data_IF_463765267904
#
_entry.id   IF_463765267904
#
_cell.length_a   1.000
_cell.length_b   1.000
_cell.length_c   1.000
_cell.angle_alpha   90.00
_cell.angle_beta   90.00
_cell.angle_gamma   90.00
#
_symmetry.space_group_name_H-M   'P 1'
#
loop_
_entity.id
_entity.type
_entity.pdbx_description
1 polymer ?
#
# COMPACT_ATOMS: atom_id res chain seq x y z
N UNK A 1 -15.92 -40.76 24.78
CA UNK A 1 -15.24 -41.68 24.01
C UNK A 1 -14.56 -42.75 24.79
N UNK A 2 -14.98 -42.64 26.06
CA UNK A 2 -14.22 -43.63 26.75
C UNK A 2 -15.22 -44.87 27.00
N UNK A 3 -16.05 -45.23 27.11
CA UNK A 3 -16.98 -46.31 27.57
C UNK A 3 -16.92 -47.25 26.33
N UNK A 4 -16.94 -46.53 25.24
CA UNK A 4 -17.16 -47.84 23.81
C UNK A 4 -15.72 -49.06 24.51
N UNK A 5 -14.71 -48.48 24.21
CA UNK A 5 -13.55 -49.17 23.69
C UNK A 5 -14.07 -50.60 25.15
N UNK A 6 -14.12 -50.27 25.86
CA UNK A 6 -13.90 -51.48 27.30
C UNK A 6 -15.05 -52.35 27.18
N UNK A 7 -16.33 -51.57 26.48
CA UNK A 7 -17.25 -52.37 26.05
C UNK A 7 -16.72 -53.19 24.95
N UNK A 8 -16.26 -52.62 23.67
CA UNK A 8 -16.09 -53.74 22.59
C UNK A 8 -15.47 -54.44 22.95
N UNK A 9 -14.08 -54.31 23.83
CA UNK A 9 -13.32 -55.54 24.54
C UNK A 9 -14.22 -56.99 25.10
N UNK A 10 -14.88 -56.49 26.00
CA UNK A 10 -15.52 -57.29 26.88
C UNK A 10 -16.31 -58.32 25.59
N UNK A 11 -17.30 -57.42 24.66
CA UNK A 11 -17.77 -58.10 23.52
C UNK A 11 -16.77 -59.00 22.65
N UNK A 12 -15.56 -59.08 22.69
CA UNK A 12 -14.64 -59.47 21.76
C UNK A 12 -14.03 -60.91 22.83
N UNK A 13 -13.94 -60.41 23.89
CA UNK A 13 -13.82 -61.82 25.13
C UNK A 13 -14.47 -62.75 25.13
N UNK A 14 -16.15 -62.39 25.26
CA UNK A 14 -17.59 -63.27 25.19
C UNK A 14 -17.19 -63.82 23.82
N UNK A 15 -17.07 -63.38 22.98
CA UNK A 15 -17.25 -63.63 21.54
C UNK A 15 -16.38 -65.00 21.40
N UNK A 16 -15.10 -65.19 21.95
CA UNK A 16 -14.33 -65.78 21.88
C UNK A 16 -14.47 -67.06 22.33
N UNK A 17 -15.16 -66.76 23.66
CA UNK A 17 -15.27 -67.84 24.79
C UNK A 17 -16.82 -68.45 24.64
N UNK A 18 -17.83 -67.71 23.22
CA UNK A 18 -18.76 -68.27 23.32
C UNK A 18 -18.60 -69.47 21.91
N UNK A 19 -17.53 -69.29 21.38
CA UNK A 19 -16.92 -69.62 19.86
C UNK A 19 -16.32 -71.04 20.39
N UNK A 20 -15.99 -70.85 21.27
CA UNK A 20 -14.89 -72.55 21.98
C UNK A 20 -15.42 -73.10 22.40
N UNK A 21 -16.62 -72.56 22.91
CA UNK A 21 -17.72 -73.54 23.73
C UNK A 21 -19.19 -74.06 22.46
N UNK A 22 -18.79 -73.82 21.32
CA UNK A 22 -20.01 -73.95 20.23
C UNK A 22 -21.47 -73.48 20.17
N UNK A 23 -21.79 -72.39 20.99
CA UNK A 23 -22.66 -71.54 21.66
C UNK A 23 -23.20 -71.39 20.76
N UNK A 24 -22.90 -70.48 19.85
CA UNK A 24 -23.01 -70.17 18.55
C UNK A 24 -23.66 -70.42 17.44
N UNK A 25 -23.75 -72.39 16.97
CA UNK A 25 -24.28 -72.84 16.41
C UNK A 25 -25.72 -73.18 16.50
N UNK A 26 -26.32 -72.69 17.34
CA UNK A 26 -28.05 -73.08 17.50
C UNK A 26 -28.27 -71.03 17.50
N UNK A 27 -27.84 -70.15 17.45
CA UNK A 27 -28.42 -68.77 17.84
C UNK A 27 -27.97 -68.05 16.84
N UNK A 28 -28.58 -68.23 15.47
CA UNK A 28 -28.13 -67.42 14.57
C UNK A 28 -28.79 -65.96 14.46
N UNK A 29 -29.97 -65.13 15.37
CA UNK A 29 -30.56 -64.33 15.86
C UNK A 29 -29.23 -63.49 16.17
N UNK A 30 -28.84 -63.65 17.30
CA UNK A 30 -27.68 -62.87 18.01
C UNK A 30 -26.07 -62.92 17.85
N UNK A 31 -26.06 -63.60 16.62
CA UNK A 31 -24.76 -63.61 15.73
C UNK A 31 -25.45 -62.41 14.40
N UNK A 32 -26.35 -62.30 14.14
CA UNK A 32 -26.99 -60.75 13.42
C UNK A 32 -27.20 -59.91 14.30
N UNK A 33 -27.65 -60.08 15.57
CA UNK A 33 -27.62 -58.81 16.52
C UNK A 33 -26.25 -58.27 16.88
N UNK A 34 -25.36 -58.86 16.80
CA UNK A 34 -24.16 -58.39 17.02
C UNK A 34 -23.14 -58.01 16.10
N UNK A 35 -23.30 -58.63 14.86
CA UNK A 35 -23.02 -58.06 13.84
C UNK A 35 -23.54 -56.83 13.32
N UNK A 36 -24.58 -56.61 13.59
CA UNK A 36 -25.39 -55.04 13.22
C UNK A 36 -25.16 -53.95 14.15
N UNK A 37 -24.68 -54.71 15.47
CA UNK A 37 -24.40 -53.66 16.70
C UNK A 37 -22.61 -53.29 16.77
N UNK A 38 -21.95 -54.22 15.92
CA UNK A 38 -21.03 -54.05 16.03
C UNK A 38 -20.62 -52.94 14.32
N UNK A 39 -21.25 -52.89 13.65
CA UNK A 39 -21.53 -52.17 12.46
C UNK A 39 -21.94 -50.99 13.03
N UNK A 40 -23.03 -50.52 13.61
CA UNK A 40 -23.05 -49.40 14.07
C UNK A 40 -22.30 -48.76 15.35
N UNK A 41 -21.83 -49.72 16.00
CA UNK A 41 -20.70 -49.15 16.72
C UNK A 41 -19.18 -48.59 16.61
N UNK A 42 -19.21 -49.05 15.14
CA UNK A 42 -18.38 -48.63 14.61
C UNK A 42 -18.08 -47.88 13.34
N UNK A 43 -19.61 -47.82 13.08
CA UNK A 43 -20.06 -46.92 11.39
C UNK A 43 -20.01 -45.20 12.06
N UNK A 44 -20.97 -45.55 13.25
CA UNK A 44 -21.25 -43.88 13.39
C UNK A 44 -20.32 -43.09 14.10
N UNK A 45 -19.06 -43.89 14.90
CA UNK A 45 -18.15 -43.03 15.32
C UNK A 45 -17.25 -42.84 14.05
N UNK A 46 -16.96 -43.67 12.62
CA UNK A 46 -16.19 -43.15 11.59
C UNK A 46 -17.14 -42.31 10.49
N UNK A 47 -18.36 -42.40 11.25
CA UNK A 47 -19.45 -41.38 10.34
C UNK A 47 -18.69 -39.82 11.00
N UNK A 48 -18.99 -39.86 11.86
CA UNK A 48 -18.44 -38.80 12.69
C UNK A 48 -17.53 -37.96 12.72
N UNK A 49 -16.25 -38.71 12.90
CA UNK A 49 -15.01 -38.32 12.19
C UNK A 49 -14.64 -38.00 11.24
N UNK A 50 -15.49 -38.76 10.05
CA UNK A 50 -15.27 -37.88 8.42
C UNK A 50 -15.87 -36.86 8.10
N UNK A 51 -17.27 -36.52 8.70
CA UNK A 51 -18.17 -35.50 9.01
C UNK A 51 -17.31 -34.44 9.66
N UNK A 52 -16.68 -34.39 10.78
CA UNK A 52 -15.88 -33.56 11.52
C UNK A 52 -14.72 -33.03 10.62
N UNK A 53 -14.08 -33.82 9.76
CA UNK A 53 -12.82 -33.88 9.09
C UNK A 53 -13.40 -32.82 7.76
N UNK A 54 -14.18 -33.03 7.00
CA UNK A 54 -14.86 -32.34 6.18
C UNK A 54 -15.42 -30.97 6.19
N UNK A 55 -16.02 -31.04 7.87
CA UNK A 55 -16.50 -29.49 8.25
C UNK A 55 -15.59 -29.00 8.40
N UNK A 56 -14.52 -29.09 8.91
CA UNK A 56 -13.43 -28.34 9.38
C UNK A 56 -12.39 -27.58 8.23
N UNK A 57 -12.57 -28.57 6.94
CA UNK A 57 -11.82 -28.58 5.61
C UNK A 57 -13.00 -26.79 5.07
N UNK A 58 -14.12 -27.12 5.24
CA UNK A 58 -15.24 -26.23 4.31
C UNK A 58 -14.72 -25.03 5.35
N UNK A 59 -14.88 -25.12 6.94
CA UNK A 59 -15.06 -23.70 7.34
C UNK A 59 -13.83 -22.86 7.33
N UNK A 60 -12.13 -23.77 7.11
CA UNK A 60 -10.87 -23.43 6.78
C UNK A 60 -11.64 -22.58 5.15
N UNK A 61 -11.83 -23.25 4.15
CA UNK A 61 -12.03 -22.81 2.96
C UNK A 61 -13.26 -21.44 2.71
N UNK A 62 -14.29 -21.29 3.69
CA UNK A 62 -14.68 -20.27 4.08
C UNK A 62 -14.53 -19.17 4.57
N UNK A 63 -13.78 -19.18 6.09
CA UNK A 63 -12.79 -18.71 6.32
C UNK A 63 -11.77 -17.74 5.28
N UNK A 64 -10.85 -18.42 4.69
CA UNK A 64 -10.01 -17.89 3.38
C UNK A 64 -10.78 -17.09 2.42
N UNK A 65 -11.70 -17.35 2.27
CA UNK A 65 -12.75 -16.58 1.58
C UNK A 65 -13.41 -15.75 1.94
N UNK A 66 -13.63 -15.02 3.03
CA UNK A 66 -14.17 -14.57 3.75
C UNK A 66 -12.78 -13.56 4.02
N UNK A 67 -12.00 -13.93 4.08
CA UNK A 67 -10.46 -12.98 4.74
C UNK A 67 -10.09 -12.13 2.86
N UNK A 68 -10.74 -12.52 2.02
CA UNK A 68 -9.74 -12.41 0.83
C UNK A 68 -10.62 -11.02 0.27
N UNK A 69 -12.02 -11.64 0.71
CA UNK A 69 -13.48 -10.60 0.31
C UNK A 69 -13.42 -9.02 1.05
N UNK A 70 -12.71 -9.26 2.35
CA UNK A 70 -12.68 -8.33 3.00
C UNK A 70 -11.40 -7.52 2.90
N UNK A 71 -9.96 -8.05 2.70
CA UNK A 71 -9.13 -7.40 1.74
C UNK A 71 -9.12 -6.60 0.70
N UNK A 72 -10.08 -7.15 -0.37
CA UNK A 72 -10.32 -6.64 -1.88
C UNK A 72 -11.18 -5.26 -1.31
N UNK A 73 -12.24 -5.14 -0.26
CA UNK A 73 -12.80 -4.46 -0.14
C UNK A 73 -12.28 -3.17 0.82
N UNK A 74 -10.88 -3.42 1.68
CA UNK A 74 -9.98 -2.54 2.03
C UNK A 74 -9.32 -2.13 1.19
N UNK A 75 -8.43 -2.83 0.62
CA UNK A 75 -7.82 -2.56 -0.29
C UNK A 75 -8.35 -1.42 -1.62
N UNK A 76 -9.87 -1.70 -1.87
CA UNK A 76 -10.81 -0.94 -2.98
C UNK A 76 -10.93 0.66 -1.74
N UNK A 77 -11.11 0.69 -0.65
CA UNK A 77 -11.62 1.69 0.02
C UNK A 77 -10.33 2.42 0.01
N UNK A 78 -8.70 1.94 0.15
CA UNK A 78 -7.69 2.61 0.42
C UNK A 78 -7.27 3.48 -1.04
N UNK A 79 -7.37 2.78 -2.09
CA UNK A 79 -7.50 3.36 -3.86
C UNK A 79 -8.91 4.73 -3.85
N UNK A 80 -9.83 4.39 -3.30
CA UNK A 80 -10.21 5.46 -3.03
C UNK A 80 -9.68 7.05 -2.66
N UNK A 81 -9.61 6.59 -1.09
CA UNK A 81 -8.60 7.77 0.00
C UNK A 81 -7.81 8.26 -1.09
N UNK A 82 -6.69 7.54 -1.57
CA UNK A 82 -5.87 7.78 -3.21
C UNK A 82 -6.04 8.50 -3.66
N UNK A 83 -6.87 8.29 -4.82
CA UNK A 83 -7.81 8.62 -5.62
C UNK A 83 -8.29 10.03 -5.79
N UNK A 84 -8.98 10.26 -4.81
CA UNK A 84 -9.88 11.16 -4.55
C UNK A 84 -9.02 12.81 -4.15
N UNK A 85 -8.19 13.53 -4.06
CA UNK A 85 -7.46 14.61 -4.60
C UNK A 85 -7.09 14.84 -5.84
N UNK A 86 -7.22 13.65 -6.95
CA UNK A 86 -6.66 13.51 -8.07
C UNK A 86 -8.12 13.47 -9.06
N UNK A 87 -7.52 14.43 -10.23
CA UNK A 87 -8.37 14.37 -11.50
C UNK A 87 -8.18 12.57 -11.95
N UNK A 88 -8.11 11.67 -11.78
CA UNK A 88 -7.94 10.49 -12.09
C UNK A 88 -9.13 9.35 -11.85
N UNK A 89 -9.48 8.66 -12.87
CA UNK A 89 -10.21 7.58 -12.29
C UNK A 89 -9.92 6.55 -11.97
N UNK A 90 -8.89 5.68 -12.18
CA UNK A 90 -8.00 4.66 -12.06
C UNK A 90 -6.23 5.24 -11.65
N UNK A 91 -5.55 3.96 -11.06
CA UNK A 91 -4.20 4.26 -10.62
C UNK A 91 -3.53 4.01 -11.80
N UNK A 92 -3.59 3.86 -13.24
CA UNK A 92 -3.45 4.31 -14.28
C UNK A 92 -3.02 5.28 -15.00
N UNK A 93 -4.21 6.58 -14.81
CA UNK A 93 -4.24 7.07 -15.39
C UNK A 93 -3.75 8.30 -14.49
N UNK A 94 -3.86 8.10 -13.16
CA UNK A 94 -2.68 8.72 -11.99
C UNK A 94 -1.14 8.69 -12.28
N UNK A 95 -0.67 7.51 -12.32
CA UNK A 95 0.17 7.13 -12.80
C UNK A 95 0.89 7.88 -13.96
N UNK A 96 0.07 7.77 -15.35
CA UNK A 96 0.48 9.03 -16.51
C UNK A 96 0.46 10.13 -16.27
N UNK A 97 -0.39 10.82 -15.57
CA UNK A 97 -0.31 11.96 -14.19
C UNK A 97 1.01 12.42 -13.79
N UNK A 98 1.08 11.30 -13.16
CA UNK A 98 2.80 11.23 -12.30
C UNK A 98 3.78 11.33 -13.34
N UNK A 99 4.09 10.51 -14.29
CA UNK A 99 5.34 10.57 -15.37
C UNK A 99 4.61 12.07 -16.17
N UNK A 100 3.57 12.77 -16.37
CA UNK A 100 4.20 14.01 -17.32
C UNK A 100 4.61 15.29 -16.06
N UNK A 101 4.11 14.67 -15.09
CA UNK A 101 4.54 16.04 -13.98
C UNK A 101 6.03 15.99 -13.63
N UNK A 102 6.28 14.69 -13.48
CA UNK A 102 8.02 13.94 -13.25
C UNK A 102 9.00 14.58 -14.53
N UNK A 103 8.34 14.33 -15.86
CA UNK A 103 8.53 14.94 -16.81
C UNK A 103 9.04 16.39 -17.16
N UNK A 104 7.70 17.72 -16.72
CA UNK A 104 7.77 18.99 -16.40
C UNK A 104 9.16 19.20 -15.25
N UNK A 105 9.01 18.41 -14.29
CA UNK A 105 9.92 19.32 -13.58
C UNK A 105 11.24 18.70 -14.00
N UNK A 106 11.91 17.58 -14.20
CA UNK A 106 13.02 17.36 -14.87
C UNK A 106 13.21 18.19 -15.82
N UNK A 107 12.16 18.78 -16.59
CA UNK A 107 12.41 19.96 -17.61
C UNK A 107 12.97 21.06 -16.88
N UNK A 108 12.58 21.41 -15.89
CA UNK A 108 12.82 22.73 -14.86
C UNK A 108 14.63 22.74 -14.68
N UNK A 109 14.40 21.09 -13.51
CA UNK A 109 15.88 21.14 -12.81
C UNK A 109 17.53 20.99 -14.10
N UNK A 110 16.66 21.20 -15.60
CA UNK A 110 17.89 21.01 -16.62
C UNK A 110 18.43 22.53 -16.68
N UNK A 111 17.31 23.32 -16.56
CA UNK A 111 18.01 24.85 -16.66
C UNK A 111 19.35 25.01 -16.12
N UNK A 112 20.06 25.04 -17.23
CA UNK A 112 21.67 25.64 -15.59
C UNK A 112 21.83 26.60 -15.03
N UNK A 113 22.14 26.65 -13.93
CA UNK A 113 22.33 28.14 -12.79
C UNK A 113 23.29 28.63 -13.64
N UNK A 114 23.21 30.08 -13.79
CA UNK A 114 23.83 31.02 -14.31
C UNK A 114 24.82 31.36 -12.93
N UNK A 115 26.24 31.52 -13.66
CA UNK A 115 27.08 31.34 -12.67
C UNK A 115 27.74 32.50 -12.56
N UNK A 116 27.84 33.55 -11.67
CA UNK A 116 28.60 34.71 -11.79
C UNK A 116 30.04 34.73 -11.92
N UNK A 117 30.91 35.53 -12.05
CA UNK A 117 32.33 35.61 -11.75
C UNK A 117 32.29 36.45 -11.17
N UNK A 118 33.47 35.94 -9.87
CA UNK A 118 33.43 37.38 -8.88
C UNK A 118 34.14 38.76 -10.09
N UNK A 119 33.33 40.02 -9.77
CA UNK A 119 33.86 41.20 -10.47
C UNK A 119 32.60 41.63 -11.22
N UNK A 120 32.19 40.68 -11.87
CA UNK A 120 30.70 41.11 -12.73
C UNK A 120 30.28 42.22 -12.85
N UNK A 121 29.81 42.96 -13.37
CA UNK A 121 29.00 44.08 -13.27
C UNK A 121 27.94 44.38 -12.74
N UNK A 122 26.93 45.55 -12.27
CA UNK A 122 25.41 45.18 -12.08
C UNK A 122 25.04 44.86 -13.19
N UNK A 123 25.20 45.38 -14.30
CA UNK A 123 24.05 45.63 -15.95
C UNK A 123 24.44 43.92 -16.08
N UNK A 124 25.76 43.53 -16.38
CA UNK A 124 25.72 41.86 -16.59
C UNK A 124 24.70 40.99 -15.92
N UNK A 125 25.17 41.07 -14.64
CA UNK A 125 24.20 40.41 -13.68
C UNK A 125 23.12 40.51 -14.06
N UNK A 126 22.16 41.23 -14.12
CA UNK A 126 20.76 41.88 -14.85
C UNK A 126 20.10 41.09 -15.52
N UNK A 127 21.35 41.20 -16.87
CA UNK A 127 20.66 40.61 -18.08
C UNK A 127 20.44 39.30 -17.90
N UNK A 128 22.08 38.79 -17.34
CA UNK A 128 21.87 36.93 -17.21
C UNK A 128 20.70 36.52 -16.30
N UNK A 129 20.17 37.43 -15.24
CA UNK A 129 18.97 37.33 -14.74
C UNK A 129 18.09 37.01 -15.26
N UNK A 130 17.18 38.08 -15.88
CA UNK A 130 17.03 38.14 -17.04
C UNK A 130 16.02 37.02 -17.66
N UNK A 131 17.93 36.59 -18.50
CA UNK A 131 17.84 35.26 -19.42
C UNK A 131 17.52 34.25 -18.76
N UNK A 132 17.65 34.28 -17.89
CA UNK A 132 17.69 32.58 -16.96
C UNK A 132 16.16 32.67 -16.85
N UNK A 133 14.99 34.02 -16.31
CA UNK A 133 13.99 34.02 -15.88
C UNK A 133 13.03 33.79 -17.26
N UNK A 134 13.56 34.32 -18.26
CA UNK A 134 12.61 33.59 -19.50
C UNK A 134 12.93 32.26 -19.79
N UNK A 135 13.88 31.75 -19.39
CA UNK A 135 13.95 30.21 -19.50
C UNK A 135 13.15 28.99 -18.58
N UNK A 136 13.24 30.02 -17.42
CA UNK A 136 12.55 29.12 -16.31
C UNK A 136 11.12 29.00 -16.23
N UNK A 137 10.47 30.57 -16.40
CA UNK A 137 9.23 31.08 -16.24
C UNK A 137 7.96 30.22 -17.29
N UNK A 138 8.70 29.69 -18.66
CA UNK A 138 7.83 29.11 -19.44
C UNK A 138 7.40 27.72 -18.98
N UNK A 139 8.82 27.39 -18.23
CA UNK A 139 8.86 25.80 -17.79
C UNK A 139 8.13 25.56 -16.48
N UNK A 140 8.11 26.14 -15.54
CA UNK A 140 7.30 26.99 -14.11
C UNK A 140 5.61 26.77 -15.19
N UNK A 141 5.63 27.38 -15.80
CA UNK A 141 4.04 27.79 -16.02
C UNK A 141 3.55 26.56 -17.16
N UNK A 142 4.10 25.71 -17.44
CA UNK A 142 3.82 23.94 -18.14
C UNK A 142 3.81 23.49 -16.84
N UNK A 143 4.97 23.58 -15.79
CA UNK A 143 4.51 22.77 -14.46
C UNK A 143 3.26 22.74 -13.71
N UNK A 144 2.83 24.11 -13.34
CA UNK A 144 1.59 24.41 -12.69
C UNK A 144 0.58 24.02 -13.60
N UNK A 145 0.38 24.20 -15.36
CA UNK A 145 -0.74 23.56 -15.78
C UNK A 145 -0.97 21.97 -15.63
N UNK A 146 0.19 21.32 -15.59
CA UNK A 146 -0.02 20.01 -15.26
C UNK A 146 -0.88 19.73 -14.41
N UNK A 147 0.39 19.97 -12.94
CA UNK A 147 -0.08 20.09 -11.53
C UNK A 147 -1.51 20.54 -11.85
N UNK A 148 -1.97 21.45 -11.95
CA UNK A 148 -3.36 22.08 -12.15
C UNK A 148 -4.54 20.65 -12.67
N UNK A 149 -3.89 20.59 -13.80
CA UNK A 149 -4.63 19.68 -14.60
C UNK A 149 -5.04 18.02 -13.53
N UNK A 150 -3.80 17.53 -12.95
CA UNK A 150 -3.48 16.92 -11.81
C UNK A 150 -4.63 16.99 -10.80
N UNK A 151 -4.72 18.09 -9.58
CA UNK A 151 -5.17 17.87 -8.91
C UNK A 151 -6.75 18.70 -9.00
N UNK A 152 -7.46 18.14 -8.10
CA UNK A 152 -8.93 18.37 -8.33
C UNK A 152 -9.39 19.33 -7.07
N UNK A 153 -8.16 18.84 -5.56
CA UNK A 153 -8.92 19.87 -4.40
C UNK A 153 -7.57 20.85 -4.69
N UNK A 154 -7.97 21.69 -3.42
CA UNK A 154 -7.31 22.91 -3.37
C UNK A 154 -6.22 22.48 -2.61
N UNK A 155 -4.96 23.60 -3.23
CA UNK A 155 -3.19 23.42 -1.85
C UNK A 155 -3.64 22.96 -0.30
N UNK A 156 -5.02 23.82 0.09
CA UNK A 156 -4.43 23.59 1.47
C UNK A 156 -5.23 22.19 2.18
N UNK A 157 -5.53 21.28 1.49
CA UNK A 157 -6.14 20.18 1.87
C UNK A 157 -5.37 19.10 1.79
N UNK A 158 -4.06 19.34 1.28
CA UNK A 158 -2.82 17.98 0.80
C UNK A 158 -2.90 17.32 2.19
N UNK A 159 -2.22 18.41 3.36
CA UNK A 159 -1.88 17.46 4.68
C UNK A 159 -3.18 16.78 5.50
N UNK A 160 -4.40 17.02 5.26
CA UNK A 160 -5.72 16.54 5.97
C UNK A 160 -5.85 15.25 4.94
N UNK A 161 -5.48 15.13 3.78
CA UNK A 161 -5.62 13.99 2.65
C UNK A 161 -4.41 13.30 3.33
N UNK A 162 -3.16 13.47 3.26
CA UNK A 162 -2.07 12.60 3.61
C UNK A 162 -2.45 12.08 4.82
N UNK A 163 -2.87 12.98 5.96
CA UNK A 163 -3.10 11.79 7.54
C UNK A 163 -4.20 10.85 7.25
N UNK A 164 -5.57 10.81 6.38
CA UNK A 164 -6.03 10.35 6.21
C UNK A 164 -6.17 8.88 5.24
N UNK A 165 -4.85 9.18 4.44
CA UNK A 165 -4.52 8.36 3.78
C UNK A 165 -3.30 7.18 4.58
N UNK A 166 -2.83 7.88 5.41
CA UNK A 166 -1.70 7.14 6.11
C UNK A 166 -2.61 6.80 7.33
N UNK A 167 -3.73 6.65 7.70
CA UNK A 167 -4.22 6.46 8.88
C UNK A 167 -5.09 4.71 8.00
N UNK A 168 -5.71 5.23 6.44
CA UNK A 168 -5.98 3.81 6.18
C UNK A 168 -5.41 2.88 6.02
N UNK A 169 -3.82 3.42 5.22
CA UNK A 169 -2.55 2.43 5.42
C UNK A 169 -1.85 1.98 6.71
N UNK A 170 -2.22 2.36 8.07
CA UNK A 170 -1.89 1.76 8.90
C UNK A 170 -2.88 1.05 9.26
N UNK A 171 -4.19 1.41 9.34
CA UNK A 171 -5.61 0.15 9.41
C UNK A 171 -5.14 -1.07 8.46
N UNK A 172 -4.69 -1.19 7.25
CA UNK A 172 -4.61 -1.79 6.34
C UNK A 172 -3.00 -2.88 6.57
N UNK A 173 -2.03 -2.21 7.03
CA UNK A 173 -1.04 -2.99 7.35
C UNK A 173 -1.19 -3.58 8.74
N UNK A 174 -1.88 -3.00 10.01
CA UNK A 174 -2.04 -3.68 11.46
C UNK A 174 -3.62 -4.49 11.21
N UNK A 175 -4.31 -4.36 10.35
CA UNK A 175 -5.40 -5.35 10.58
C UNK A 175 -5.25 -6.39 9.15
N UNK A 176 -5.03 -5.77 8.14
CA UNK A 176 -4.88 -6.68 6.71
C UNK A 176 -3.93 -7.78 6.88
N UNK A 177 -2.89 -7.29 7.51
CA UNK A 177 -1.51 -8.25 6.85
C UNK A 177 -1.48 -9.27 7.75
N UNK A 178 -2.06 -9.49 9.13
CA UNK A 178 -2.31 -10.41 9.94
C UNK A 178 -3.04 -11.56 9.69
N UNK A 179 -3.79 -10.66 9.40
CA UNK A 179 -4.95 -11.76 8.51
C UNK A 179 -4.67 -12.68 7.53
N UNK A 180 -4.31 -12.08 6.29
CA UNK A 180 -3.67 -13.10 5.35
C UNK A 180 -2.56 -13.77 5.67
N UNK A 181 -1.83 -13.39 6.88
CA UNK A 181 -0.98 -13.98 7.19
C UNK A 181 -1.46 -15.80 8.10
N UNK A 182 -2.27 -15.31 8.77
CA UNK A 182 -3.31 -16.47 9.18
C UNK A 182 -4.16 -17.49 8.22
N UNK A 183 -4.13 -17.00 7.20
CA UNK A 183 -4.72 -17.19 5.75
C UNK A 183 -3.87 -17.72 5.02
N UNK A 184 -2.48 -18.17 5.27
CA UNK A 184 -1.42 -18.10 4.81
C UNK A 184 -1.64 -17.79 3.43
N UNK A 185 -1.46 -16.56 2.99
CA UNK A 185 -1.95 -15.65 1.62
C UNK A 185 -0.57 -14.76 2.08
N UNK A 186 -0.28 -14.19 0.30
CA UNK A 186 0.74 -13.71 0.54
C UNK A 186 0.68 -12.55 0.68
N UNK A 187 1.23 -11.21 1.52
CA UNK A 187 0.80 -9.80 1.51
C UNK A 187 2.19 -9.09 0.92
N UNK A 188 2.19 -7.79 0.74
CA UNK A 188 3.43 -7.10 0.17
C UNK A 188 4.65 -7.52 0.16
N UNK A 189 5.54 -7.54 -0.82
CA UNK A 189 6.98 -8.11 -0.79
C UNK A 189 7.80 -7.57 0.54
N UNK A 190 8.77 -7.68 1.27
CA UNK A 190 9.73 -7.20 2.55
C UNK A 190 10.08 -5.72 1.84
N UNK A 191 10.23 -5.71 0.90
CA UNK A 191 11.16 -4.36 0.01
C UNK A 191 9.99 -3.10 0.31
N UNK A 192 8.79 -3.85 -0.60
CA UNK A 192 7.74 -2.62 -0.27
C UNK A 192 7.08 -2.49 0.93
N UNK A 193 7.20 -3.46 1.76
CA UNK A 193 6.69 -2.75 3.08
C UNK A 193 7.36 -1.98 3.80
N UNK A 194 8.86 -2.12 3.42
CA UNK A 194 9.80 -1.24 4.34
C UNK A 194 9.74 0.09 3.27
N UNK A 195 9.80 0.16 2.37
CA UNK A 195 9.39 1.26 1.35
C UNK A 195 8.47 1.96 1.48
N UNK A 196 7.29 1.25 1.99
CA UNK A 196 5.45 1.97 2.35
C UNK A 196 5.95 2.77 3.66
N UNK A 197 6.46 2.06 4.54
CA UNK A 197 6.73 2.42 5.90
C UNK A 197 7.58 4.17 5.79
N UNK A 198 8.51 4.35 4.77
CA UNK A 198 9.41 5.31 4.51
C UNK A 198 8.71 6.57 3.59
N UNK A 199 7.92 6.04 2.60
CA UNK A 199 7.34 7.21 1.95
C UNK A 199 6.84 8.49 2.83
N UNK A 200 6.31 8.40 3.88
CA UNK A 200 5.45 9.53 4.61
C UNK A 200 6.10 10.63 4.80
N UNK A 201 7.65 10.48 5.48
CA UNK A 201 8.54 11.28 5.32
C UNK A 201 8.63 12.30 4.33
N UNK A 202 8.59 11.44 3.47
CA UNK A 202 9.06 12.49 1.76
C UNK A 202 7.64 12.84 1.25
N UNK A 203 6.34 12.00 1.59
CA UNK A 203 5.13 13.19 1.36
C UNK A 203 5.25 14.48 1.78
N UNK A 204 5.28 14.12 2.95
CA UNK A 204 5.17 15.51 4.09
C UNK A 204 6.25 16.43 3.88
N UNK A 205 7.50 16.21 4.29
CA UNK A 205 8.50 17.15 3.91
C UNK A 205 8.55 17.48 2.14
N UNK A 206 8.29 16.67 1.46
CA UNK A 206 7.70 17.22 0.21
C UNK A 206 6.68 17.99 -0.25
N UNK A 207 6.59 18.96 -1.23
CA UNK A 207 5.32 19.68 -1.47
C UNK A 207 5.99 20.08 -3.24
N UNK A 208 4.20 19.16 -3.49
CA UNK A 208 4.22 19.76 -5.41
C UNK A 208 3.54 21.25 -5.40
N UNK A 209 3.10 21.55 -4.73
CA UNK A 209 2.58 23.04 -4.82
C UNK A 209 3.18 24.16 -4.69
N UNK A 210 4.53 23.82 -3.64
CA UNK A 210 5.48 25.19 -3.27
C UNK A 210 5.01 25.85 -4.46
N UNK A 211 5.34 27.51 -4.29
CA UNK A 211 5.60 27.94 -5.39
C UNK A 211 6.98 28.21 -5.98
N UNK A 212 7.64 28.06 -7.04
CA UNK A 212 8.99 28.85 -7.07
C UNK A 212 8.66 29.64 -7.25
N UNK A 213 9.63 30.79 -6.33
CA UNK A 213 9.94 32.36 -5.92
C UNK A 213 10.69 32.75 -7.19
N UNK A 214 9.97 33.51 -7.89
CA UNK A 214 10.44 33.72 -9.62
C UNK A 214 10.57 35.40 -9.88
N UNK A 215 9.80 35.81 -8.79
CA UNK A 215 9.88 37.48 -8.81
C UNK A 215 11.48 38.14 -8.22
N UNK A 216 11.89 38.46 -9.56
CA UNK A 216 13.19 39.38 -9.35
C UNK A 216 13.03 40.59 -8.26
N UNK A 217 11.35 41.21 -8.68
CA UNK A 217 11.29 42.81 -8.02
C UNK A 217 11.30 42.28 -6.44
N UNK A 218 10.76 41.11 -5.79
CA UNK A 218 10.87 40.71 -4.89
C UNK A 218 12.36 40.50 -3.92
N UNK A 219 13.05 40.08 -5.00
CA UNK A 219 14.60 39.91 -5.08
C UNK A 219 15.39 41.13 -4.51
N UNK A 220 15.05 42.46 -5.88
CA UNK A 220 15.56 43.52 -5.38
C UNK A 220 14.77 44.33 -4.06
N UNK A 221 13.96 43.74 -3.55
CA UNK A 221 13.19 44.27 -2.60
C UNK A 221 14.54 43.94 -1.03
N UNK A 222 14.25 42.61 -1.14
CA UNK A 222 15.15 42.21 -0.38
C UNK A 222 16.70 42.77 -0.21
N UNK A 223 17.09 42.92 -1.59
CA UNK A 223 18.45 43.39 -1.97
C UNK A 223 18.56 44.75 -0.85
N UNK A 224 18.20 45.66 -1.70
CA UNK A 224 17.84 47.33 -0.84
C UNK A 224 17.51 46.92 0.81
N UNK A 225 16.85 46.18 1.32
CA UNK A 225 16.47 46.11 2.77
C UNK A 225 17.85 45.45 3.58
N UNK A 226 18.89 44.61 2.72
CA UNK A 226 19.81 44.22 3.59
C UNK A 226 21.68 44.76 3.14
N UNK A 227 21.41 45.79 1.78
CA UNK A 227 22.54 46.32 1.48
C UNK A 227 23.83 45.11 0.80
N UNK A 228 22.89 44.02 0.45
CA UNK A 228 23.82 43.41 -0.67
C UNK A 228 24.45 43.44 -1.83
N UNK A 229 25.31 42.79 -2.39
CA UNK A 229 25.93 42.79 -3.67
C UNK A 229 24.66 41.82 -4.81
N UNK A 230 24.06 42.69 -6.03
CA UNK A 230 23.10 42.21 -6.74
C UNK A 230 23.70 40.70 -7.15
N UNK A 231 24.64 39.94 -6.98
CA UNK A 231 25.28 38.81 -7.20
C UNK A 231 23.72 37.97 -6.09
N UNK A 232 24.79 38.48 -4.88
CA UNK A 232 24.21 37.39 -3.58
C UNK A 232 22.95 37.54 -3.06
N UNK A 233 21.96 38.72 -3.59
CA UNK A 233 20.71 38.49 -3.66
C UNK A 233 19.77 37.40 -4.75
N UNK A 234 20.32 37.30 -5.92
CA UNK A 234 20.02 36.78 -6.92
C UNK A 234 20.27 35.13 -6.83
N UNK A 235 21.51 34.75 -6.19
CA UNK A 235 22.13 32.85 -5.82
C UNK A 235 21.32 32.86 -4.52
N UNK A 236 20.72 33.52 -3.35
CA UNK A 236 19.62 33.05 -3.13
C UNK A 236 18.49 32.79 -3.46
N UNK A 237 17.74 33.75 -3.63
CA UNK A 237 16.65 33.57 -4.52
C UNK A 237 16.85 32.25 -6.00
N UNK A 238 17.99 32.06 -6.40
CA UNK A 238 18.14 31.02 -7.15
C UNK A 238 18.61 29.28 -6.43
N UNK A 239 19.09 29.47 -4.94
CA UNK A 239 18.67 28.18 -4.01
C UNK A 239 18.01 27.89 -3.37
N UNK A 240 16.96 28.64 -3.13
CA UNK A 240 15.43 28.74 -2.28
C UNK A 240 15.00 28.03 -3.83
N UNK A 241 14.84 28.80 -4.78
CA UNK A 241 13.92 28.21 -5.98
C UNK A 241 14.59 26.21 -6.32
N UNK A 242 16.17 26.09 -6.54
CA UNK A 242 16.50 24.63 -6.44
C UNK A 242 15.99 23.84 -5.14
N UNK A 243 16.26 24.33 -3.77
CA UNK A 243 15.67 23.73 -3.20
C UNK A 243 14.03 23.44 -3.13
N UNK A 244 13.44 24.51 -3.54
CA UNK A 244 11.73 23.65 -3.99
C UNK A 244 11.56 22.64 -4.98
N UNK A 245 12.52 22.66 -5.93
CA UNK A 245 12.49 21.99 -6.99
C UNK A 245 13.02 20.33 -6.39
N UNK A 246 14.28 20.32 -5.56
CA UNK A 246 14.33 19.34 -4.44
C UNK A 246 13.24 18.46 -3.86
N UNK A 247 12.50 19.49 -3.37
CA UNK A 247 11.49 19.10 -2.78
C UNK A 247 10.19 18.33 -2.90
N UNK A 248 9.97 19.60 -4.63
CA UNK A 248 9.13 18.67 -5.54
C UNK A 248 9.11 17.04 -5.74
N UNK A 249 10.73 16.60 -6.04
CA UNK A 249 11.15 15.76 -6.52
C UNK A 249 10.97 14.90 -5.60
N UNK A 250 11.15 14.62 -4.35
CA UNK A 250 11.30 14.31 -2.89
C UNK A 250 9.83 13.70 -3.30
N UNK A 251 8.79 14.49 -3.18
CA UNK A 251 7.79 14.66 -3.39
C UNK A 251 7.40 13.53 -4.34
N UNK A 252 7.77 13.30 -5.48
CA UNK A 252 7.16 12.82 -6.68
C UNK A 252 7.67 10.94 -6.33
N UNK A 253 9.08 11.12 -5.92
CA UNK A 253 9.75 9.67 -5.54
C UNK A 253 8.67 8.77 -4.78
N UNK A 254 8.07 9.68 -3.52
CA UNK A 254 7.52 8.98 -2.39
C UNK A 254 6.19 8.38 -3.06
N UNK A 255 6.02 9.43 -3.66
CA UNK A 255 4.22 9.17 -4.20
C UNK A 255 4.75 8.08 -5.37
N UNK A 256 5.69 7.81 -6.13
CA UNK A 256 5.87 6.89 -6.94
C UNK A 256 6.12 5.71 -6.38
N UNK A 257 6.45 5.29 -5.12
CA UNK A 257 6.81 4.22 -4.33
C UNK A 257 5.18 3.62 -3.79
N UNK A 258 4.17 5.37 -3.35
CA UNK A 258 2.87 4.71 -2.51
C UNK A 258 2.04 4.43 -4.26
N UNK A 259 1.81 4.27 -5.40
CA UNK A 259 1.19 4.22 -6.49
C UNK A 259 1.87 2.27 -7.02
N UNK A 260 2.91 2.55 -6.81
CA UNK A 260 3.63 0.75 -6.72
C UNK A 260 3.13 -0.02 -5.61
N UNK A 261 3.16 0.25 -4.43
CA UNK A 261 2.39 -0.33 -3.25
C UNK A 261 1.25 -0.67 -3.81
N UNK A 262 0.48 0.33 -4.02
CA UNK A 262 -0.99 0.35 -4.29
C UNK A 262 -1.69 -1.00 -5.32
N UNK A 263 -0.72 -0.97 -6.45
CA UNK A 263 -0.31 -1.98 -7.37
C UNK A 263 -0.52 -3.52 -7.09
N UNK A 264 0.15 -3.31 -6.07
CA UNK A 264 1.16 -4.86 -5.49
C UNK A 264 -0.03 -5.27 -4.55
N UNK A 265 -1.11 -4.70 -4.30
CA UNK A 265 -1.74 -4.72 -3.46
C UNK A 265 -3.22 -4.91 -4.03
N UNK A 266 -3.20 -4.87 -5.50
CA UNK A 266 -4.28 -5.13 -6.25
C UNK A 266 -3.97 -6.47 -6.61
N UNK A 267 -2.75 -6.65 -7.03
CA UNK A 267 -2.52 -8.18 -7.45
C UNK A 267 -2.83 -9.15 -6.27
N UNK A 268 -2.96 -8.73 -5.15
CA UNK A 268 -2.96 -9.96 -4.33
C UNK A 268 -4.42 -10.88 -4.29
N UNK A 269 -4.24 -12.22 -4.10
CA UNK A 269 -5.66 -12.87 -4.39
C UNK A 269 -6.82 -12.85 -3.64
#
# INVERSE_FOLDING_TARGET
MYVCVPLGLLGIVAGVYGDHHGWWEHQSFLTNLISSLTSVMFGIPTALLVLGYLSNAQAEALQKQQIRRRARRDIEAFQQVLLRPFSAADLRSLRAQKTDLDRALTALRRVRPVSFAPGQGSYDTGQAVDTWLDQVRPLEAAYQQVLTGMTSLAVGLQALWLDDLQAHWEELDQGLRFQMAEADQAWLTPTRTAEMRRLWVGLRDGNITRPLDLDPDSWRARERAVREPPTAAFQRGHDRAQRVLAARKTWLDAFGVLLDGADELVTLP
#
